data_IF_605575818584
#
_entry.id   IF_605575818584
#
_cell.length_a   1.000
_cell.length_b   1.000
_cell.length_c   1.000
_cell.angle_alpha   90.00
_cell.angle_beta   90.00
_cell.angle_gamma   90.00
#
_symmetry.space_group_name_H-M   'P 1'
#
loop_
_entity.id
_entity.type
_entity.pdbx_description
1 polymer ?
#
# COMPACT_ATOMS: atom_id res chain seq x y z
N UNK A 1 -10.27 1.50 22.96
CA UNK A 1 -9.67 0.57 22.68
C UNK A 1 -9.95 0.32 22.04
N UNK A 2 -9.71 0.02 21.54
CA UNK A 2 -9.79 -0.36 20.79
C UNK A 2 -9.78 -1.16 20.49
N UNK A 3 -10.05 -1.63 19.82
CA UNK A 3 -9.87 -2.20 19.52
C UNK A 3 -9.95 -2.62 19.05
N UNK A 4 -10.57 -1.72 18.61
CA UNK A 4 -10.89 -2.24 17.58
C UNK A 4 -10.02 -2.42 16.46
N UNK A 5 -9.76 -2.83 16.38
CA UNK A 5 -9.42 -2.71 15.94
C UNK A 5 -9.51 -4.26 15.54
N UNK A 6 -9.83 -4.71 16.52
CA UNK A 6 -9.95 -5.85 15.94
C UNK A 6 -10.61 -6.15 15.62
N UNK A 7 -11.27 -5.50 14.97
CA UNK A 7 -12.20 -6.15 13.89
C UNK A 7 -11.73 -7.21 13.41
N UNK A 8 -12.20 -8.12 13.07
CA UNK A 8 -11.54 -9.61 12.81
C UNK A 8 -10.80 -9.34 11.92
N UNK A 9 -9.68 -10.05 11.56
CA UNK A 9 -8.59 -9.97 10.79
C UNK A 9 -9.11 -11.33 10.04
N UNK A 10 -9.78 -11.20 8.81
CA UNK A 10 -9.77 -11.91 8.03
C UNK A 10 -8.63 -12.86 7.32
N UNK A 11 -8.92 -14.09 6.40
CA UNK A 11 -7.90 -14.17 5.77
C UNK A 11 -7.46 -13.34 5.21
N UNK A 12 -5.95 -12.72 4.71
CA UNK A 12 -4.98 -11.45 4.02
C UNK A 12 -5.39 -10.00 4.69
N UNK A 13 -5.73 -10.57 5.93
CA UNK A 13 -5.98 -9.21 6.54
C UNK A 13 -5.06 -8.73 7.50
N UNK A 14 -4.10 -7.76 7.24
CA UNK A 14 -3.21 -7.26 8.00
C UNK A 14 -3.66 -6.43 9.26
N UNK A 15 -3.46 -6.70 10.80
CA UNK A 15 -3.30 -6.37 11.86
C UNK A 15 -2.71 -4.69 11.34
N UNK A 16 -3.38 -3.60 12.03
CA UNK A 16 -2.09 -2.58 11.69
C UNK A 16 -3.05 -1.43 12.57
N UNK A 17 -1.51 -0.71 13.43
CA UNK A 17 -2.56 0.07 14.50
C UNK A 17 -2.27 1.70 13.82
N UNK A 18 -3.01 2.43 13.08
CA UNK A 18 -3.62 3.42 11.88
C UNK A 18 -4.02 4.49 12.84
N UNK A 19 -2.99 5.71 13.38
CA UNK A 19 -3.80 6.77 13.91
C UNK A 19 -4.33 7.86 13.04
N UNK A 20 -4.79 8.55 13.70
CA UNK A 20 -5.90 9.64 12.90
C UNK A 20 -5.32 10.05 11.72
N UNK A 21 -4.36 10.10 11.52
CA UNK A 21 -3.27 10.99 10.47
C UNK A 21 -2.31 10.12 9.28
N UNK A 22 -2.72 8.63 9.57
CA UNK A 22 -1.92 7.52 9.21
C UNK A 22 -2.56 6.32 8.62
N UNK A 23 -2.57 6.22 7.30
CA UNK A 23 -2.97 5.29 6.93
C UNK A 23 -1.90 4.43 6.18
N UNK A 24 -2.47 2.85 5.50
CA UNK A 24 -1.55 1.98 4.63
C UNK A 24 -2.39 2.10 3.15
N UNK A 25 -1.49 1.45 2.44
CA UNK A 25 -1.83 1.29 1.11
C UNK A 25 -1.39 -0.10 0.38
N UNK A 26 -2.03 -0.97 0.47
CA UNK A 26 -1.53 -2.08 -0.86
C UNK A 26 -1.84 -1.66 -2.31
N UNK A 27 -0.53 -1.64 -2.76
CA UNK A 27 -0.77 -1.31 -4.71
C UNK A 27 -0.06 -2.81 -5.15
N UNK A 28 -1.30 -2.68 -5.72
CA UNK A 28 -1.29 -4.41 -6.92
C UNK A 28 -0.76 -4.40 -7.92
N UNK A 29 0.16 -5.09 -8.52
CA UNK A 29 0.78 -5.11 -9.73
C UNK A 29 0.47 -5.87 -10.03
N UNK A 30 1.63 -6.47 -11.79
CA UNK A 30 1.19 -7.71 -12.68
C UNK A 30 1.92 -8.36 -11.73
N UNK A 31 2.41 -9.74 -12.18
CA UNK A 31 3.26 -10.88 -11.27
C UNK A 31 4.65 -10.25 -12.05
N UNK A 32 4.72 -9.41 -13.17
CA UNK A 32 6.39 -9.29 -13.66
C UNK A 32 6.87 -7.87 -13.12
N UNK A 33 6.29 -7.78 -12.31
CA UNK A 33 7.23 -6.66 -10.69
C UNK A 33 7.33 -7.31 -9.78
N UNK A 34 7.29 -8.83 -9.80
CA UNK A 34 7.75 -9.26 -8.41
C UNK A 34 9.02 -9.01 -8.23
N UNK A 35 9.41 -8.76 -6.78
CA UNK A 35 10.48 -8.90 -6.60
C UNK A 35 10.80 -7.06 -6.40
N UNK A 36 10.10 -6.36 -7.44
CA UNK A 36 10.95 -4.66 -7.91
C UNK A 36 10.65 -4.12 -5.97
N UNK A 37 11.33 -3.22 -6.09
CA UNK A 37 11.02 -1.88 -5.38
C UNK A 37 9.91 -0.83 -5.86
N UNK A 38 8.83 -0.66 -5.11
CA UNK A 38 8.37 0.52 -5.93
C UNK A 38 8.26 1.94 -4.55
N UNK A 39 8.34 2.70 -5.22
CA UNK A 39 8.88 3.86 -4.63
C UNK A 39 7.62 4.93 -4.61
N UNK A 40 7.22 5.85 -3.47
CA UNK A 40 6.20 6.43 -3.67
C UNK A 40 6.48 7.59 -2.93
N UNK A 41 5.98 8.64 -2.81
CA UNK A 41 6.32 10.32 -2.37
C UNK A 41 4.99 10.92 -2.45
N UNK A 42 4.97 11.60 -1.30
CA UNK A 42 3.93 13.27 -1.50
C UNK A 42 4.76 13.92 -1.30
N UNK A 43 4.23 15.06 -2.24
CA UNK A 43 5.14 16.58 -2.82
C UNK A 43 5.90 16.88 -1.16
N UNK A 44 6.78 17.15 -1.75
CA UNK A 44 8.25 17.78 -0.79
C UNK A 44 8.62 16.86 0.44
N UNK A 45 8.33 15.61 0.26
CA UNK A 45 8.54 14.23 1.02
C UNK A 45 9.41 13.73 0.41
N UNK A 46 10.44 13.12 1.45
CA UNK A 46 11.92 11.78 0.89
C UNK A 46 10.50 10.95 0.25
N UNK A 47 11.38 9.98 -0.45
CA UNK A 47 10.39 8.46 -1.37
C UNK A 47 10.33 7.51 -0.18
N UNK A 48 9.36 7.13 0.28
CA UNK A 48 9.49 5.48 0.61
C UNK A 48 9.65 4.52 -0.15
N UNK A 49 9.77 2.95 0.46
CA UNK A 49 9.94 2.08 -0.82
C UNK A 49 9.07 0.69 -0.16
N UNK A 50 8.36 0.16 -0.91
CA UNK A 50 8.03 -1.04 -0.14
C UNK A 50 8.45 -2.12 -1.50
N UNK A 51 8.56 -3.06 -1.36
CA UNK A 51 9.02 -4.70 -2.46
C UNK A 51 7.67 -5.35 -2.83
N UNK A 52 7.36 -5.17 -3.85
CA UNK A 52 6.33 -6.59 -4.61
C UNK A 52 6.58 -8.03 -4.20
N UNK A 53 5.38 -8.30 -3.36
CA UNK A 53 5.85 -10.01 -3.37
C UNK A 53 3.91 -10.40 -3.25
N UNK A 54 4.32 -11.79 -3.62
CA UNK A 54 3.03 -12.40 -3.84
C UNK A 54 2.72 -12.77 -2.49
N UNK A 55 1.26 -12.61 -3.22
CA UNK A 55 0.03 -12.51 -1.90
C UNK A 55 -0.89 -13.92 -2.02
N UNK A 56 -0.61 -14.82 -1.45
CA UNK A 56 -1.14 -16.07 -1.43
C UNK A 56 -2.88 -15.81 -0.88
N UNK A 57 -4.24 -15.90 -1.53
CA UNK A 57 -5.42 -15.86 -1.18
C UNK A 57 -5.97 -16.89 -1.68
N UNK A 58 -7.37 -17.56 -1.03
CA UNK A 58 -7.52 -19.06 -1.88
C UNK A 58 -8.43 -18.94 -3.27
N UNK A 59 -7.50 -19.30 -3.89
CA UNK A 59 -7.84 -19.89 -5.36
C UNK A 59 -6.81 -18.87 -6.18
N UNK A 60 -6.11 -17.78 -5.86
CA UNK A 60 -5.40 -16.96 -6.56
C UNK A 60 -4.27 -16.42 -5.50
N UNK A 61 -3.08 -16.15 -6.63
CA UNK A 61 -2.03 -15.10 -6.08
C UNK A 61 -2.27 -13.87 -6.48
N UNK A 62 -1.61 -12.79 -5.43
CA UNK A 62 -1.62 -11.46 -6.00
C UNK A 62 -0.83 -11.01 -5.81
N UNK A 63 -0.21 -9.82 -6.58
CA UNK A 63 1.18 -9.24 -6.21
C UNK A 63 1.05 -8.03 -5.38
N UNK A 64 1.32 -7.40 -4.93
CA UNK A 64 1.45 -6.43 -4.03
C UNK A 64 2.94 -5.83 -2.88
N UNK A 65 2.51 -4.67 -3.67
CA UNK A 65 3.75 -4.19 -2.27
C UNK A 65 2.93 -3.01 -1.22
N UNK A 66 3.38 -3.59 -0.14
CA UNK A 66 2.26 -3.18 1.41
C UNK A 66 2.95 -1.74 1.83
N UNK A 67 2.43 -1.10 2.29
CA UNK A 67 2.84 0.08 3.07
C UNK A 67 2.28 0.59 4.28
N UNK A 68 2.79 -0.08 5.37
CA UNK A 68 1.80 -0.19 6.20
C UNK A 68 1.60 1.13 7.21
N UNK A 69 2.27 2.23 7.11
CA UNK A 69 1.98 3.36 7.64
C UNK A 69 2.59 4.55 7.32
N UNK A 70 1.73 5.28 6.48
CA UNK A 70 1.49 6.48 5.83
C UNK A 70 1.07 7.81 6.05
N UNK A 71 1.92 8.66 6.52
CA UNK A 71 0.97 9.61 6.65
C UNK A 71 0.39 9.98 6.02
N UNK A 72 -1.35 10.76 6.21
CA UNK A 72 -2.68 10.34 5.29
C UNK A 72 -1.79 11.80 4.27
N UNK A 73 -2.23 11.45 2.82
CA UNK A 73 -1.80 12.71 2.07
C UNK A 73 -1.73 12.16 0.68
N UNK A 74 -1.62 12.79 -0.71
CA UNK A 74 -1.50 12.04 -2.04
C UNK A 74 -0.42 12.08 -2.22
N UNK A 75 -0.07 10.64 -2.81
CA UNK A 75 1.18 10.17 -2.86
C UNK A 75 1.30 10.02 -4.32
N UNK A 76 2.70 10.10 -5.22
CA UNK A 76 2.90 9.45 -6.19
C UNK A 76 3.35 8.83 -6.25
N UNK A 77 3.18 7.20 -7.15
CA UNK A 77 3.80 5.58 -7.70
C UNK A 77 4.99 6.33 -8.94
N UNK A 78 6.11 6.06 -8.11
CA UNK A 78 7.14 5.88 -8.67
C UNK A 78 7.67 4.30 -9.74
N UNK A 79 7.89 5.00 -10.74
CA UNK A 79 9.10 3.84 -11.76
C UNK A 79 10.41 4.15 -11.93
N UNK A 80 11.25 4.30 -11.35
CA UNK A 80 12.44 4.67 -11.77
C UNK A 80 12.48 6.12 -11.42
N UNK A 81 12.33 7.36 -12.33
CA UNK A 81 12.32 8.52 -12.24
C UNK A 81 10.96 8.94 -12.84
N UNK A 82 10.07 8.09 -13.17
CA UNK A 82 8.97 8.42 -13.79
C UNK A 82 7.73 8.17 -12.87
N UNK A 83 6.44 9.23 -13.07
CA UNK A 83 5.61 9.28 -11.88
C UNK A 83 4.38 8.00 -13.20
N UNK A 84 4.43 7.42 -12.16
CA UNK A 84 2.97 6.14 -12.98
C UNK A 84 1.51 6.67 -12.92
N UNK A 85 1.43 6.46 -11.24
CA UNK A 85 -0.01 7.09 -11.08
C UNK A 85 -0.30 7.67 -9.78
N UNK A 86 -1.11 8.14 -9.48
CA UNK A 86 -1.37 8.80 -7.69
C UNK A 86 -2.14 8.24 -7.30
N UNK A 87 -2.06 7.74 -5.72
CA UNK A 87 -2.99 7.75 -5.09
C UNK A 87 -3.01 8.65 -3.41
N UNK A 88 -4.43 8.96 -3.29
CA UNK A 88 -4.58 9.50 -1.57
C UNK A 88 -4.97 8.39 -0.75
N UNK A 89 -3.98 8.70 0.15
CA UNK A 89 -3.80 8.41 2.02
C UNK A 89 -4.60 8.83 2.71
N UNK A 90 -5.83 8.15 3.30
CA UNK A 90 -6.63 8.50 4.10
C UNK A 90 -5.98 7.50 5.64
N UNK A 91 -6.32 9.24 6.42
CA UNK A 91 -5.87 9.14 7.79
C UNK A 91 -7.21 7.35 8.34
N UNK A 92 -6.19 6.48 9.28
CA UNK A 92 -7.13 5.41 9.95
C UNK A 92 -7.54 4.53 8.87
N UNK A 93 -7.40 4.31 7.72
CA UNK A 93 -7.96 3.37 6.29
C UNK A 93 -6.84 3.09 6.03
N UNK A 94 -7.15 1.93 5.14
CA UNK A 94 -6.13 1.05 4.07
C UNK A 94 -6.74 0.96 3.09
N UNK A 95 -6.20 1.91 1.87
CA UNK A 95 -6.38 2.17 0.36
C UNK A 95 -5.73 0.82 0.11
N UNK A 96 -6.31 1.03 -1.34
CA UNK A 96 -5.67 -0.17 -2.40
C UNK A 96 -5.66 1.19 -3.57
N UNK A 97 -4.98 0.30 -4.33
CA UNK A 97 -4.79 0.57 -5.98
C UNK A 97 -4.12 -0.14 -6.79
N UNK A 98 -3.91 0.05 -8.01
CA UNK A 98 -3.75 -0.78 -8.87
C UNK A 98 -2.22 -0.28 -9.93
N UNK A 99 -2.23 -1.28 -10.12
CA UNK A 99 -0.37 -0.36 -11.27
C UNK A 99 -1.39 -0.37 -12.66
N UNK A 100 -1.28 0.99 -13.05
CA UNK A 100 -1.85 1.38 -13.99
C UNK A 100 -1.44 0.50 -15.41
N UNK A 101 -2.20 0.13 -16.31
CA UNK A 101 -1.89 -0.59 -17.52
C UNK A 101 -2.43 -2.33 -17.83
#
# INVERSE_FOLDING_TARGET
MTEAVRGPSGPGTVVMELGAGVGALILYTPAGLDGEEIEISRAGAPRTHSRVRPRHLPGQTRYAAVYPGLPAGRYTVWQAHAPVTAVTITGGQVSSCHWPG
#
